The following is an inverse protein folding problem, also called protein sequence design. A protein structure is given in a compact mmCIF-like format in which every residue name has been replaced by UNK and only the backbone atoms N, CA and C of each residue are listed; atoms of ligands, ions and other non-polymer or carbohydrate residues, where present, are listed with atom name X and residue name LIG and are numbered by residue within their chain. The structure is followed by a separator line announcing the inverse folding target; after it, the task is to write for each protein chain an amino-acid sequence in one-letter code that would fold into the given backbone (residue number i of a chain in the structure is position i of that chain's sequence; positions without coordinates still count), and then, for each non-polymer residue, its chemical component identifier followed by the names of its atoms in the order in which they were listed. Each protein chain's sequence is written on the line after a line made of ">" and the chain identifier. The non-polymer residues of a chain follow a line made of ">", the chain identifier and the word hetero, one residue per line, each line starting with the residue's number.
data_IF_865735464539
#
_entry.id   IF_865735464539
#
_cell.length_a   1.000
_cell.length_b   1.000
_cell.length_c   1.000
_cell.angle_alpha   90.00
_cell.angle_beta   90.00
_cell.angle_gamma   90.00
#
_symmetry.space_group_name_H-M   'P 1'
#
loop_
_entity.id
_entity.type
_entity.pdbx_description
1 polymer ?
#
# COMPACT_ATOMS: atom_id res chain seq x y z
N UNK A 1 6.82 16.85 6.50
CA UNK A 1 7.70 16.36 5.65
C UNK A 1 7.37 16.12 4.51
N UNK A 2 7.78 16.42 3.43
CA UNK A 2 7.35 16.03 1.67
C UNK A 2 7.65 14.54 1.65
N UNK A 3 6.67 14.11 1.06
CA UNK A 3 7.12 11.97 0.78
C UNK A 3 5.65 12.51 -0.84
N UNK A 4 6.53 11.65 -1.77
CA UNK A 4 5.96 11.64 -3.42
C UNK A 4 5.76 9.68 -3.42
N UNK A 5 4.62 9.48 -3.56
CA UNK A 5 4.69 8.22 -4.31
C UNK A 5 3.83 7.81 -5.52
N UNK A 6 4.69 6.93 -6.55
CA UNK A 6 4.47 6.47 -7.57
C UNK A 6 3.04 6.01 -7.63
N UNK A 7 2.45 5.94 -8.72
CA UNK A 7 0.64 6.08 -9.00
C UNK A 7 0.68 4.51 -9.06
N UNK A 8 1.60 3.39 -9.24
CA UNK A 8 1.86 1.76 -8.78
C UNK A 8 1.96 2.00 -7.04
N UNK A 9 2.82 2.65 -6.30
CA UNK A 9 2.56 2.40 -4.56
C UNK A 9 1.29 2.95 -4.25
N UNK A 10 0.62 3.90 -4.54
CA UNK A 10 -0.98 4.12 -4.38
C UNK A 10 -1.68 3.28 -4.42
N UNK A 11 -1.66 2.77 -5.74
CA UNK A 11 -2.61 1.76 -6.15
C UNK A 11 -2.52 0.08 -5.30
N UNK A 12 -1.27 -0.13 -5.18
CA UNK A 12 -0.89 -1.25 -4.48
C UNK A 12 -1.05 -1.14 -2.68
N UNK A 13 -0.93 0.28 -2.35
CA UNK A 13 -1.29 0.57 -1.07
C UNK A 13 -3.05 0.46 -0.56
N UNK A 14 -3.94 0.73 -2.05
CA UNK A 14 -5.04 0.94 -1.06
C UNK A 14 -5.71 -0.93 -1.82
N UNK A 15 -5.73 -0.80 -3.11
CA UNK A 15 -5.79 -2.54 -3.45
C UNK A 15 -5.44 -4.02 -3.35
N UNK A 16 -3.92 -3.97 -2.75
CA UNK A 16 -3.21 -4.60 -3.10
C UNK A 16 -2.32 -5.22 -4.19
N UNK A 17 -2.89 -4.45 -5.19
CA UNK A 17 -2.46 -4.96 -6.75
C UNK A 17 -1.96 -3.85 -7.42
N UNK A 18 -0.55 -3.12 -7.83
CA UNK A 18 -0.29 -1.64 -8.30
C UNK A 18 -0.88 -1.94 -9.57
N UNK A 19 -1.59 -2.78 -10.33
CA UNK A 19 -1.96 -2.91 -11.83
C UNK A 19 -3.43 -2.56 -11.28
N UNK A 20 -3.88 -2.58 -10.54
CA UNK A 20 -5.67 -1.76 -10.44
C UNK A 20 -6.20 -0.82 -11.22
N UNK A 21 -7.35 -0.51 -11.30
CA UNK A 21 -7.76 0.49 -11.97
C UNK A 21 -7.99 1.72 -11.81
N UNK A 22 -8.71 3.11 -11.91
CA UNK A 22 -9.11 3.92 -10.87
C UNK A 22 -10.11 3.81 -10.25
N UNK A 23 -10.89 3.32 -11.14
CA UNK A 23 -12.12 2.79 -10.52
C UNK A 23 -12.40 1.76 -9.60
N UNK A 24 -11.44 0.95 -9.74
CA UNK A 24 -10.93 -0.43 -8.76
C UNK A 24 -10.20 0.26 -7.15
N UNK A 25 -9.23 1.10 -7.12
CA UNK A 25 -9.01 2.34 -6.20
C UNK A 25 -10.29 3.21 -5.66
N UNK A 26 -10.72 3.90 -6.27
CA UNK A 26 -12.04 4.34 -5.88
C UNK A 26 -12.92 3.64 -4.91
N UNK A 27 -13.57 2.49 -5.25
CA UNK A 27 -14.19 1.86 -5.23
C UNK A 27 -13.91 1.07 -3.88
N UNK A 28 -12.64 0.76 -3.77
CA UNK A 28 -11.83 0.19 -2.22
C UNK A 28 -11.61 1.28 -1.61
N UNK A 29 -11.89 2.35 -2.10
CA UNK A 29 -11.81 3.85 -0.75
C UNK A 29 -13.22 4.18 -0.70
N UNK A 30 -14.25 4.01 -1.10
CA UNK A 30 -15.23 4.09 -1.01
C UNK A 30 -15.72 3.10 0.57
N UNK A 31 -15.25 2.15 0.06
CA UNK A 31 -15.56 0.96 0.81
C UNK A 31 -14.52 0.92 2.18
N UNK A 32 -13.20 1.22 2.61
CA UNK A 32 -12.67 1.33 3.45
C UNK A 32 -12.81 2.55 4.39
N UNK A 33 -13.30 3.78 3.51
CA UNK A 33 -13.63 4.90 4.41
C UNK A 33 -14.83 5.50 4.25
N UNK A 34 -16.08 3.96 4.21
CA UNK A 34 -17.45 3.89 4.66
C UNK A 34 -18.36 5.14 3.97
N UNK A 35 -18.08 5.46 2.74
CA UNK A 35 -18.56 6.49 2.18
C UNK A 35 -19.73 5.86 1.23
N UNK A 36 -21.01 6.78 1.49
CA UNK A 36 -22.30 6.09 0.58
C UNK A 36 -21.89 6.54 -0.76
N UNK A 37 -21.32 7.34 -1.01
CA UNK A 37 -21.26 7.98 -2.52
C UNK A 37 -19.94 8.67 -2.85
N UNK A 38 -19.43 8.10 -4.24
CA UNK A 38 -18.01 8.45 -4.36
C UNK A 38 -18.19 9.89 -5.02
N UNK A 39 -17.32 10.99 -4.82
CA UNK A 39 -17.35 12.26 -5.14
C UNK A 39 -17.51 12.28 -6.70
N UNK A 40 -18.22 12.80 -7.36
CA UNK A 40 -18.39 12.79 -9.06
C UNK A 40 -16.90 13.15 -9.44
N UNK A 41 -16.42 14.63 -8.86
CA UNK A 41 -15.03 14.96 -9.25
C UNK A 41 -14.15 13.63 -9.07
N UNK A 42 -13.25 13.29 -9.75
CA UNK A 42 -12.75 12.11 -9.85
C UNK A 42 -10.90 12.45 -9.30
N UNK A 43 -10.95 13.84 -9.00
CA UNK A 43 -9.55 14.93 -8.99
C UNK A 43 -9.58 14.51 -7.02
N UNK A 44 -10.91 14.82 -6.33
CA UNK A 44 -10.80 14.44 -4.82
C UNK A 44 -10.63 13.00 -4.70
N UNK A 45 -10.84 11.51 -5.38
CA UNK A 45 -10.10 10.77 -4.81
C UNK A 45 -8.57 10.31 -5.19
N UNK A 46 -7.98 11.01 -6.72
CA UNK A 46 -7.14 10.81 -6.42
C UNK A 46 -6.30 11.34 -4.90
N UNK A 47 -5.95 13.00 -4.26
CA UNK A 47 -6.20 13.22 -3.41
C UNK A 47 -6.41 12.19 -1.83
N UNK A 48 -7.41 12.07 -1.89
CA UNK A 48 -7.64 10.94 -0.93
C UNK A 48 -6.71 9.68 -0.83
N UNK A 49 -6.50 8.80 -2.26
CA UNK A 49 -5.85 7.94 -2.17
C UNK A 49 -4.08 8.31 -2.10
N UNK A 50 -3.62 9.32 -2.02
CA UNK A 50 -2.30 9.46 -1.48
C UNK A 50 -2.76 10.08 -0.33
N UNK A 51 -3.64 10.53 0.05
CA UNK A 51 -3.33 10.74 1.84
C UNK A 51 -3.50 9.03 2.56
N UNK A 52 -3.92 8.29 1.90
CA UNK A 52 -4.65 6.90 2.30
C UNK A 52 -3.28 6.15 2.43
N UNK A 53 -2.62 6.55 1.51
CA UNK A 53 -1.49 5.94 0.61
C UNK A 53 -0.08 5.85 1.64
N UNK A 54 -0.35 7.62 2.01
CA UNK A 54 0.54 8.52 2.77
C UNK A 54 0.41 7.28 4.22
N UNK A 55 -0.69 7.31 4.62
CA UNK A 55 -1.20 7.15 6.47
C UNK A 55 -0.68 5.22 6.32
N UNK A 56 -1.06 4.38 5.30
CA UNK A 56 -0.37 3.14 5.67
C UNK A 56 1.03 3.23 5.17
N UNK A 57 1.78 4.30 4.65
CA UNK A 57 3.19 3.96 4.50
C UNK A 57 3.99 4.28 5.86
N UNK A 58 3.10 5.46 6.43
CA UNK A 58 3.84 6.22 7.68
C UNK A 58 3.92 4.91 8.77
N UNK A 59 2.70 4.27 9.15
CA UNK A 59 2.44 2.92 9.79
C UNK A 59 3.55 2.00 9.45
N UNK A 60 4.62 2.59 8.61
CA UNK A 60 5.27 0.45 8.54
C UNK A 60 5.65 0.21 9.93
N UNK A 61 4.27 -1.05 10.30
CA UNK A 61 4.98 -2.06 10.69
C UNK A 61 6.20 -2.71 9.68
N UNK A 62 7.58 -2.64 10.70
CA UNK A 62 8.60 -2.92 9.53
C UNK A 62 8.16 -4.61 9.02
N UNK A 63 7.80 -4.68 8.11
CA UNK A 63 7.73 -6.11 7.14
C UNK A 63 8.85 -6.64 7.61
N UNK A 64 8.80 -8.05 7.83
CA UNK A 64 10.43 -8.42 8.38
C UNK A 64 11.38 -8.57 7.35
N UNK A 65 12.55 -8.37 8.06
CA UNK A 65 13.85 -8.98 7.06
C UNK A 65 13.19 -9.96 5.19
N UNK A 66 12.99 -8.93 4.26
CA UNK A 66 13.43 -9.64 2.89
C UNK A 66 14.59 -10.45 2.71
N UNK A 67 14.64 -11.60 2.41
CA UNK A 67 15.35 -12.11 2.48
C UNK A 67 15.45 -12.95 0.76
N UNK A 68 16.89 -12.27 -0.24
CA UNK A 68 16.91 -12.65 -1.54
C UNK A 68 17.50 -14.02 -1.80
N UNK A 69 17.02 -15.07 -0.69
CA UNK A 69 17.21 -16.43 -1.02
C UNK A 69 17.35 -16.95 0.14
N UNK A 70 17.17 -18.31 -0.43
CA UNK A 70 17.52 -19.23 1.46
C UNK A 70 19.10 -19.10 1.63
N UNK A 71 19.99 -18.79 1.15
CA UNK A 71 21.43 -18.78 1.82
C UNK A 71 21.36 -17.54 2.43
N UNK A 72 20.55 -16.44 2.22
CA UNK A 72 20.55 -15.38 3.14
C UNK A 72 19.72 -15.28 4.02
N UNK A 73 18.72 -15.98 4.06
CA UNK A 73 18.08 -16.64 5.16
C UNK A 73 18.83 -17.71 6.83
N UNK A 74 18.81 -18.80 5.76
CA UNK A 74 19.72 -19.25 6.86
C UNK A 74 21.11 -18.54 7.33
N UNK A 75 21.63 -17.75 6.91
CA UNK A 75 22.98 -17.32 7.95
C UNK A 75 22.19 -15.93 8.85
N UNK A 76 21.18 -15.71 8.52
CA UNK A 76 20.46 -14.86 9.58
C UNK A 76 19.75 -15.40 10.16
N UNK A 77 19.02 -16.65 10.54
CA UNK A 77 18.54 -17.46 11.51
C UNK A 77 19.00 -18.45 11.75
N UNK A 78 20.45 -18.77 11.37
CA UNK A 78 21.49 -19.97 11.93
C UNK A 78 20.82 -20.51 13.47
N UNK A 79 20.32 -20.05 14.63
CA UNK A 79 19.72 -20.14 15.66
C UNK A 79 18.31 -21.05 15.31
N UNK A 80 17.52 -20.85 14.32
CA UNK A 80 16.05 -21.20 13.98
C UNK A 80 16.33 -22.83 13.38
N UNK A 81 17.18 -22.91 12.97
CA UNK A 81 17.49 -23.80 11.83
C UNK A 81 18.34 -24.93 12.26
N UNK A 82 17.73 -26.16 13.51
CA UNK A 82 18.09 -27.28 14.10
C UNK A 82 17.41 -28.44 14.03
#
# INVERSE_FOLDING_TARGET
>A
PITEYSPKKIKMAITGNGNASKEQVAKMLQTLLKLKELPKNLDATDGLAAAVCHFYNEGKLEVGKSYSGWDSFVKQNQGRVK
#
